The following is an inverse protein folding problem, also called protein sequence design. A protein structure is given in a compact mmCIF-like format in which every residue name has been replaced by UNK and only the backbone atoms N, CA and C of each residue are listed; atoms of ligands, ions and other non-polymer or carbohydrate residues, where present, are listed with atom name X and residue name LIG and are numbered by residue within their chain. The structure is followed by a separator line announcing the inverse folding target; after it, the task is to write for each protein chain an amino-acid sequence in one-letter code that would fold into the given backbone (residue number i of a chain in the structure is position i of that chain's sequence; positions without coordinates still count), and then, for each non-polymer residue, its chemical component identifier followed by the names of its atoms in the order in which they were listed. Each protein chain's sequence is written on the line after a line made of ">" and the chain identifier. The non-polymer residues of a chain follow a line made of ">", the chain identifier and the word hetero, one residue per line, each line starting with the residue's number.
data_IF_441721907845
#
_entry.id   IF_441721907845
#
_cell.length_a   1.000
_cell.length_b   1.000
_cell.length_c   1.000
_cell.angle_alpha   90.00
_cell.angle_beta   90.00
_cell.angle_gamma   90.00
#
_symmetry.space_group_name_H-M   'P 1'
#
loop_
_entity.id
_entity.type
_entity.pdbx_description
1 polymer ?
#
# COMPACT_ATOMS: atom_id res chain seq x y z
N UNK A 1 -20.69 23.47 -22.18
CA UNK A 1 -19.05 22.74 -21.92
C UNK A 1 -18.74 21.80 -20.48
N UNK A 2 -19.54 22.18 -19.48
CA UNK A 2 -19.15 21.25 -18.45
C UNK A 2 -19.65 19.86 -18.65
N UNK A 3 -20.91 20.01 -19.23
CA UNK A 3 -22.01 18.70 -19.38
C UNK A 3 -21.33 17.72 -20.02
N UNK A 4 -20.71 18.49 -21.77
CA UNK A 4 -19.78 17.45 -22.57
C UNK A 4 -18.65 16.95 -22.32
N UNK A 5 -17.92 17.46 -20.78
CA UNK A 5 -16.83 17.50 -20.39
C UNK A 5 -16.84 16.35 -19.49
N UNK A 6 -17.90 16.60 -18.58
CA UNK A 6 -18.91 14.90 -17.97
C UNK A 6 -19.04 13.95 -18.71
N UNK A 7 -19.73 14.01 -19.84
CA UNK A 7 -20.03 12.78 -20.74
C UNK A 7 -18.86 12.08 -21.39
N UNK A 8 -18.18 13.26 -21.53
CA UNK A 8 -16.21 12.23 -22.23
C UNK A 8 -16.01 11.70 -21.09
N UNK A 9 -15.87 11.79 -19.63
CA UNK A 9 -15.35 11.37 -18.99
C UNK A 9 -16.08 9.97 -18.67
N UNK A 10 -17.42 10.11 -18.21
CA UNK A 10 -17.86 8.41 -17.92
C UNK A 10 -17.79 7.70 -19.60
N UNK A 11 -17.80 8.22 -20.61
CA UNK A 11 -17.43 7.31 -21.89
C UNK A 11 -15.80 6.68 -21.31
N UNK A 12 -15.24 7.37 -21.25
CA UNK A 12 -13.23 6.79 -21.26
C UNK A 12 -13.54 5.37 -19.67
N UNK A 13 -14.36 5.89 -18.79
CA UNK A 13 -14.33 5.43 -18.09
C UNK A 13 -14.73 3.52 -18.30
N UNK A 14 -15.85 4.00 -19.17
CA UNK A 14 -16.86 2.93 -19.80
C UNK A 14 -15.67 1.93 -20.62
N UNK A 15 -14.88 2.89 -21.42
CA UNK A 15 -14.25 2.09 -22.20
C UNK A 15 -12.79 1.44 -21.59
N UNK A 16 -12.75 1.79 -20.27
CA UNK A 16 -11.35 1.13 -19.78
C UNK A 16 -12.28 0.18 -19.08
N UNK A 17 -13.25 -0.20 -18.14
CA UNK A 17 -13.81 -0.87 -18.31
C UNK A 17 -14.23 -2.37 -19.27
N UNK A 18 -14.65 -2.10 -20.42
CA UNK A 18 -14.49 -3.04 -21.56
C UNK A 18 -12.86 -3.48 -21.88
N UNK A 19 -12.08 -2.69 -21.97
CA UNK A 19 -10.67 -2.98 -22.18
C UNK A 19 -9.90 -3.83 -20.97
N UNK A 20 -10.63 -3.63 -20.04
CA UNK A 20 -9.95 -4.30 -18.82
C UNK A 20 -10.80 -5.83 -18.32
N UNK A 21 -12.00 -5.88 -19.19
CA UNK A 21 -12.58 -6.85 -18.61
C UNK A 21 -12.19 -7.96 -19.73
N UNK A 22 -11.83 -7.56 -21.01
CA UNK A 22 -10.85 -8.42 -22.19
C UNK A 22 -9.77 -8.87 -21.58
N UNK A 23 -9.00 -7.61 -21.47
CA UNK A 23 -7.37 -7.78 -20.76
C UNK A 23 -6.74 -8.80 -20.15
N UNK A 24 -8.44 -9.10 -18.98
CA UNK A 24 -8.01 -10.21 -17.89
C UNK A 24 -8.01 -11.67 -18.61
N UNK A 25 -8.38 -11.80 -19.84
CA UNK A 25 -8.81 -12.75 -20.63
C UNK A 25 -7.90 -13.90 -20.56
N UNK A 26 -6.36 -13.44 -20.41
CA UNK A 26 -4.95 -13.51 -20.84
C UNK A 26 -4.57 -14.19 -19.46
N UNK A 27 -4.73 -13.96 -18.69
CA UNK A 27 -4.10 -13.37 -17.22
C UNK A 27 -4.43 -15.06 -17.14
N UNK A 28 -3.28 -16.31 -16.21
CA UNK A 28 -3.89 -17.74 -15.60
C UNK A 28 -3.65 -16.96 -14.11
N UNK A 29 -5.09 -18.35 -13.74
CA UNK A 29 -5.71 -18.51 -12.40
C UNK A 29 -4.02 -19.74 -12.08
N UNK A 30 -3.81 -18.91 -10.70
CA UNK A 30 -2.00 -19.36 -10.41
C UNK A 30 -2.37 -19.06 -8.92
N UNK A 31 -1.91 -19.77 -7.78
CA UNK A 31 -1.28 -20.15 -6.34
C UNK A 31 -2.78 -20.06 -5.72
N UNK A 32 -3.33 -18.96 -5.11
CA UNK A 32 -4.78 -19.30 -4.16
C UNK A 32 -5.76 -19.50 -5.07
N UNK A 33 -5.86 -18.74 -6.05
CA UNK A 33 -6.81 -18.97 -7.22
C UNK A 33 -7.01 -20.44 -7.95
N UNK A 34 -5.98 -20.67 -7.79
CA UNK A 34 -6.55 -22.61 -8.34
C UNK A 34 -6.95 -23.19 -7.02
N UNK A 35 -6.73 -23.06 -5.75
CA UNK A 35 -7.09 -23.64 -4.77
C UNK A 35 -8.71 -23.44 -4.41
N UNK A 36 -9.20 -21.89 -4.85
CA UNK A 36 -10.64 -21.56 -4.41
C UNK A 36 -10.92 -21.65 -5.67
N UNK A 37 -10.99 -22.08 -6.51
CA UNK A 37 -11.69 -22.93 -7.84
C UNK A 37 -11.73 -23.85 -7.70
N UNK A 38 -11.25 -25.12 -6.78
CA UNK A 38 -11.59 -26.80 -6.71
C UNK A 38 -12.14 -26.18 -5.05
N UNK A 39 -13.12 -25.63 -4.67
CA UNK A 39 -13.35 -25.70 -3.61
C UNK A 39 -15.47 -25.28 -4.08
N UNK A 40 -16.03 -25.90 -2.66
CA UNK A 40 -17.44 -25.79 -3.26
C UNK A 40 -18.00 -24.74 -2.45
N UNK A 41 -18.84 -24.03 -2.22
CA UNK A 41 -19.14 -22.89 -1.41
C UNK A 41 -20.26 -23.98 -0.60
N UNK A 42 -20.10 -24.09 1.06
CA UNK A 42 -20.75 -24.22 2.08
C UNK A 42 -20.52 -23.12 3.25
N UNK A 43 -21.87 -23.60 4.13
CA UNK A 43 -21.79 -22.58 5.32
C UNK A 43 -20.63 -23.47 6.56
N UNK A 44 -21.02 -24.62 6.21
CA UNK A 44 -19.59 -25.62 6.84
C UNK A 44 -18.11 -25.76 6.54
N UNK A 45 -18.24 -25.08 5.22
CA UNK A 45 -16.72 -24.87 4.25
C UNK A 45 -16.20 -23.67 5.30
N UNK A 46 -17.05 -22.65 5.17
CA UNK A 46 -16.79 -21.35 5.74
C UNK A 46 -16.45 -20.93 7.62
N UNK A 47 -17.20 -22.18 7.88
CA UNK A 47 -16.95 -22.15 9.27
C UNK A 47 -15.44 -23.11 9.17
N UNK A 48 -15.14 -23.96 8.71
CA UNK A 48 -14.02 -24.41 8.64
C UNK A 48 -12.93 -23.92 8.41
N UNK A 49 -12.97 -23.20 7.31
CA UNK A 49 -12.03 -21.90 7.24
C UNK A 49 -11.76 -21.12 8.20
N UNK A 50 -12.73 -20.27 8.89
CA UNK A 50 -12.48 -19.81 9.82
C UNK A 50 -12.12 -20.28 11.40
N UNK A 51 -12.38 -21.76 11.94
CA UNK A 51 -11.70 -22.39 12.40
C UNK A 51 -10.43 -22.37 12.62
N UNK A 52 -9.71 -22.75 10.67
CA UNK A 52 -8.42 -23.69 10.71
C UNK A 52 -7.40 -22.78 9.95
N UNK A 53 -7.94 -21.70 9.30
CA UNK A 53 -7.33 -21.41 8.03
C UNK A 53 -7.30 -19.71 8.09
N UNK A 54 -8.56 -19.20 7.87
CA UNK A 54 -9.05 -17.43 8.16
C UNK A 54 -9.43 -16.90 8.95
N UNK A 55 -9.64 -15.54 9.06
CA UNK A 55 -10.53 -14.53 9.18
C UNK A 55 -11.58 -14.08 8.35
N UNK A 56 -10.83 -14.21 6.95
CA UNK A 56 -11.87 -13.78 6.10
C UNK A 56 -12.96 -13.99 5.41
N UNK A 57 -13.66 -14.15 6.03
CA UNK A 57 -15.05 -15.03 5.96
C UNK A 57 -16.03 -14.39 4.64
N UNK A 58 -16.21 -13.19 5.10
CA UNK A 58 -17.21 -12.60 3.60
C UNK A 58 -16.18 -12.61 2.45
N UNK A 59 -15.09 -12.35 2.28
CA UNK A 59 -13.92 -11.93 1.27
C UNK A 59 -13.93 -13.34 0.42
N UNK A 60 -13.72 -14.66 1.57
CA UNK A 60 -13.48 -15.82 1.16
C UNK A 60 -14.82 -16.28 0.20
N UNK A 61 -15.95 -16.05 1.54
CA UNK A 61 -17.22 -16.63 0.74
C UNK A 61 -17.80 -16.08 -0.80
N UNK A 62 -16.98 -14.63 -0.82
CA UNK A 62 -17.69 -14.01 -2.21
C UNK A 62 -16.40 -14.68 -3.06
N UNK A 63 -15.49 -14.78 -3.04
CA UNK A 63 -13.92 -15.69 -3.69
C UNK A 63 -14.58 -16.96 -4.08
N UNK A 64 -14.64 -17.70 -3.44
CA UNK A 64 -15.46 -19.21 -3.86
C UNK A 64 -16.47 -19.19 -4.77
N UNK A 65 -17.50 -18.48 -4.43
CA UNK A 65 -18.80 -18.60 -5.23
C UNK A 65 -18.34 -17.53 -6.70
N UNK A 66 -17.41 -16.83 -6.53
CA UNK A 66 -17.36 -15.89 -7.89
C UNK A 66 -16.26 -17.04 -8.57
N UNK A 67 -15.80 -17.59 -7.93
CA UNK A 67 -14.37 -18.27 -8.80
C UNK A 67 -15.00 -19.40 -9.55
N UNK A 68 -16.28 -19.80 -9.25
CA UNK A 68 -17.38 -20.21 -10.23
C UNK A 68 -17.78 -19.51 -11.67
N UNK A 69 -17.57 -18.67 -11.60
CA UNK A 69 -17.88 -17.00 -13.12
C UNK A 69 -17.20 -16.74 -13.22
N UNK A 70 -15.76 -16.93 -13.47
CA UNK A 70 -14.58 -16.29 -14.14
C UNK A 70 -15.15 -14.74 -15.10
N UNK A 71 -16.31 -15.22 -15.71
CA UNK A 71 -16.51 -13.81 -16.31
C UNK A 71 -17.07 -12.85 -15.55
N UNK A 72 -17.92 -13.35 -14.90
CA UNK A 72 -18.72 -12.46 -13.42
C UNK A 72 -17.78 -11.39 -13.10
N UNK A 73 -16.36 -12.52 -12.64
CA UNK A 73 -15.62 -12.06 -11.98
C UNK A 73 -14.30 -10.68 -12.48
N UNK A 74 -14.34 -10.84 -13.84
CA UNK A 74 -13.61 -10.14 -14.85
C UNK A 74 -14.33 -8.42 -15.34
N UNK A 75 -15.77 -9.08 -14.99
CA UNK A 75 -16.45 -7.33 -15.34
C UNK A 75 -16.56 -6.60 -13.77
N UNK A 76 -16.15 -7.53 -12.52
CA UNK A 76 -16.94 -6.52 -11.63
C UNK A 76 -15.43 -6.07 -11.07
N UNK A 77 -14.31 -6.99 -11.45
CA UNK A 77 -12.91 -6.35 -10.65
C UNK A 77 -12.65 -5.79 -11.76
N UNK A 78 -12.69 -5.07 -13.36
CA UNK A 78 -12.61 -4.02 -13.66
C UNK A 78 -13.24 -2.54 -13.51
N UNK A 79 -14.91 -3.28 -13.14
CA UNK A 79 -15.47 -1.88 -12.28
C UNK A 79 -14.87 -1.69 -11.52
N UNK A 80 -14.53 -2.40 -10.45
CA UNK A 80 -14.12 -2.21 -9.26
C UNK A 80 -12.30 -1.09 -9.32
N UNK A 81 -11.99 -1.77 -10.00
CA UNK A 81 -10.77 -1.21 -10.13
C UNK A 81 -10.64 0.12 -10.83
N UNK A 82 -11.61 0.52 -11.65
CA UNK A 82 -12.18 1.73 -12.70
C UNK A 82 -12.91 2.31 -11.49
N UNK A 83 -13.06 2.03 -10.66
CA UNK A 83 -14.01 2.47 -9.65
C UNK A 83 -13.07 3.43 -8.53
N UNK A 84 -12.11 2.53 -8.02
CA UNK A 84 -10.52 3.13 -7.52
C UNK A 84 -9.66 4.26 -8.52
N UNK A 85 -10.15 4.48 -10.01
CA UNK A 85 -9.42 5.34 -10.38
C UNK A 85 -10.34 6.22 -10.85
N UNK A 86 -11.66 6.51 -10.51
CA UNK A 86 -12.63 7.48 -10.04
C UNK A 86 -12.54 8.05 -8.82
N UNK A 87 -12.59 7.18 -8.12
CA UNK A 87 -12.42 8.19 -6.80
C UNK A 87 -11.25 8.47 -6.59
N UNK A 88 -10.01 8.27 -6.81
CA UNK A 88 -8.46 8.75 -6.71
C UNK A 88 -8.77 10.30 -7.43
N UNK A 89 -9.36 10.20 -8.68
CA UNK A 89 -9.27 11.25 -9.65
C UNK A 89 -10.85 12.11 -9.16
N UNK A 90 -11.73 11.70 -8.79
CA UNK A 90 -12.88 12.92 -8.32
C UNK A 90 -12.17 13.39 -6.67
N UNK A 91 -11.67 12.80 -5.80
CA UNK A 91 -10.68 13.84 -5.19
C UNK A 91 -9.62 14.39 -5.14
N UNK A 92 -9.01 14.57 -5.75
CA UNK A 92 -7.61 14.90 -6.23
C UNK A 92 -8.12 15.74 -7.88
N UNK A 93 -9.08 15.69 -8.69
CA UNK A 93 -8.89 16.54 -9.81
C UNK A 93 -10.58 16.83 -10.00
N UNK A 94 -11.65 16.50 -9.56
CA UNK A 94 -13.22 16.51 -9.68
C UNK A 94 -13.25 15.88 -11.18
N UNK A 95 -12.71 14.85 -11.32
CA UNK A 95 -13.53 14.20 -12.51
C UNK A 95 -12.92 14.53 -13.65
N UNK A 96 -11.69 15.45 -14.03
CA UNK A 96 -11.27 15.95 -14.91
C UNK A 96 -10.57 14.74 -15.76
N UNK A 97 -10.65 14.46 -17.21
CA UNK A 97 -10.12 13.45 -17.85
C UNK A 97 -8.60 13.60 -17.81
N UNK A 98 -7.62 14.81 -17.99
CA UNK A 98 -6.43 14.36 -17.53
C UNK A 98 -5.79 14.39 -16.30
N UNK A 99 -6.84 14.30 -15.40
CA UNK A 99 -7.10 13.73 -13.97
C UNK A 99 -6.77 11.96 -14.21
N UNK A 100 -7.87 11.96 -14.58
CA UNK A 100 -8.25 10.42 -14.92
C UNK A 100 -6.72 9.84 -15.49
N UNK A 101 -6.29 10.14 -16.43
CA UNK A 101 -5.02 9.97 -17.13
C UNK A 101 -3.54 9.93 -16.40
N UNK A 102 -3.16 10.69 -15.55
CA UNK A 102 -2.55 11.01 -14.48
C UNK A 102 -2.33 9.91 -13.58
N UNK A 103 -3.57 9.90 -12.64
CA UNK A 103 -4.25 8.71 -12.30
C UNK A 103 -3.65 7.22 -12.58
N UNK A 104 -4.04 6.74 -13.77
CA UNK A 104 -3.82 5.50 -14.73
C UNK A 104 -2.15 5.46 -14.84
N UNK A 105 -1.69 6.78 -14.98
CA UNK A 105 -0.13 6.43 -14.96
C UNK A 105 0.37 5.79 -14.22
N UNK A 106 -0.09 6.78 -13.00
CA UNK A 106 0.44 6.15 -11.25
C UNK A 106 0.23 4.33 -10.85
N UNK A 107 -1.05 3.66 -11.30
CA UNK A 107 -0.73 2.25 -11.32
C UNK A 107 0.13 1.77 -12.40
N UNK A 108 0.36 2.52 -13.76
CA UNK A 108 1.57 1.76 -14.67
C UNK A 108 3.25 1.97 -13.50
N UNK A 109 3.13 2.58 -12.86
CA UNK A 109 4.60 2.66 -11.70
C UNK A 109 4.70 1.46 -11.09
N UNK A 110 3.33 0.87 -10.47
CA UNK A 110 3.14 -0.19 -9.65
C UNK A 110 3.73 -1.65 -10.42
N UNK A 111 4.29 -2.69 -9.65
CA UNK A 111 4.39 -3.60 -9.82
C UNK A 111 3.72 -4.65 -10.25
N UNK A 112 3.61 -5.46 -11.46
CA UNK A 112 2.88 -6.31 -12.01
C UNK A 112 2.98 -7.53 -11.08
N UNK A 113 3.55 -8.08 -10.21
CA UNK A 113 3.67 -8.81 -9.32
C UNK A 113 2.76 -8.41 -8.02
N UNK A 114 2.51 -7.08 -7.81
CA UNK A 114 1.68 -7.09 -7.16
C UNK A 114 0.38 -7.84 -7.24
N UNK A 115 0.08 -7.68 -8.24
CA UNK A 115 -1.28 -8.44 -8.75
C UNK A 115 -1.42 -10.13 -8.95
N UNK A 116 -0.71 -10.53 -9.34
CA UNK A 116 0.42 -12.00 -9.59
C UNK A 116 0.48 -12.91 -8.75
N UNK A 117 1.44 -12.33 -7.33
CA UNK A 117 1.92 -13.33 -6.47
C UNK A 117 0.88 -14.52 -5.57
N UNK A 118 0.00 -14.14 -5.56
CA UNK A 118 -1.16 -15.11 -4.53
C UNK A 118 -2.14 -15.60 -5.56
N UNK A 119 -1.76 -15.09 -7.48
CA UNK A 119 -3.03 -15.71 -8.05
C UNK A 119 -4.19 -13.78 -8.67
N UNK A 120 -4.33 -13.67 -9.44
CA UNK A 120 -5.32 -12.28 -9.88
C UNK A 120 -6.27 -12.52 -9.51
N UNK A 121 -7.20 -13.89 -9.00
CA UNK A 121 -8.54 -13.58 -8.37
C UNK A 121 -8.01 -13.42 -7.04
N UNK A 122 -7.76 -14.68 -6.12
CA UNK A 122 -7.44 -13.55 -5.12
C UNK A 122 -6.56 -12.89 -4.31
N UNK A 123 -5.94 -12.20 -5.01
CA UNK A 123 -5.10 -10.74 -5.15
C UNK A 123 -5.90 -9.94 -5.22
N UNK A 124 -6.92 -10.14 -6.15
CA UNK A 124 -8.37 -8.71 -6.39
C UNK A 124 -9.02 -9.07 -4.85
N UNK A 125 -9.63 -9.60 -4.80
CA UNK A 125 -10.37 -9.87 -3.77
C UNK A 125 -10.50 -9.54 -2.07
N UNK A 126 -8.67 -10.09 -1.94
CA UNK A 126 -8.36 -9.83 -0.79
C UNK A 126 -7.59 -8.24 -0.80
N UNK A 127 -7.75 -7.74 -1.74
CA UNK A 127 -6.64 -6.03 -1.50
C UNK A 127 -7.31 -5.14 -2.49
N UNK A 128 -7.27 -5.33 -3.74
CA UNK A 128 -8.17 -4.24 -4.22
C UNK A 128 -9.92 -3.97 -3.71
N UNK A 129 -10.67 -5.05 -3.55
CA UNK A 129 -12.02 -4.74 -3.44
C UNK A 129 -11.46 -4.27 -2.23
N UNK A 130 -11.36 -4.63 -1.01
CA UNK A 130 -11.36 -3.99 -0.03
C UNK A 130 -10.80 -3.01 0.13
N UNK A 131 -10.23 -2.52 -0.13
CA UNK A 131 -9.05 -1.26 -0.35
C UNK A 131 -10.31 0.13 -1.08
N UNK A 132 -10.72 -0.67 -2.17
CA UNK A 132 -11.49 0.59 -3.11
C UNK A 132 -12.98 0.76 -2.10
N UNK A 133 -13.63 -0.38 -1.48
CA UNK A 133 -14.96 -0.45 -0.59
C UNK A 133 -14.01 0.70 0.60
N UNK A 134 -13.26 0.49 0.97
CA UNK A 134 -12.76 1.60 2.53
C UNK A 134 -12.64 2.44 1.86
N UNK A 135 -12.29 3.45 0.56
CA UNK A 135 -11.84 4.26 0.44
C UNK A 135 -13.36 5.19 0.21
N UNK A 136 -14.26 4.07 -0.55
CA UNK A 136 -15.40 4.80 -0.61
C UNK A 136 -16.24 5.00 0.51
N UNK A 137 -15.85 4.04 1.62
CA UNK A 137 -16.62 4.63 3.00
C UNK A 137 -16.06 5.56 3.35
N UNK A 138 -14.57 5.95 3.74
CA UNK A 138 -14.20 6.99 4.41
C UNK A 138 -14.65 8.48 3.69
N UNK A 139 -14.77 8.42 2.45
CA UNK A 139 -15.46 9.63 1.50
C UNK A 139 -16.88 10.04 1.92
N UNK A 140 -17.42 8.76 2.79
CA UNK A 140 -19.04 9.13 2.94
C UNK A 140 -19.06 10.06 4.47
N UNK A 141 -18.23 9.99 5.32
CA UNK A 141 -18.47 9.67 6.51
C UNK A 141 -19.05 11.10 6.79
N UNK A 142 -18.34 12.23 5.84
CA UNK A 142 -18.96 13.49 6.22
C UNK A 142 -19.80 14.12 5.79
N UNK A 143 -20.98 13.25 5.23
CA UNK A 143 -22.38 13.36 4.48
C UNK A 143 -23.28 13.37 5.57
N UNK A 144 -24.74 13.69 5.27
CA UNK A 144 -25.38 13.20 5.88
C UNK A 144 -26.52 12.28 4.60
N UNK A 145 -26.19 11.14 5.22
CA UNK A 145 -26.51 10.13 4.62
C UNK A 145 -27.99 9.41 4.50
N UNK A 146 -28.46 8.70 3.69
CA UNK A 146 -29.67 8.45 3.47
C UNK A 146 -30.03 7.04 4.27
N UNK A 147 -31.05 6.23 5.00
CA UNK A 147 -31.04 5.10 5.64
C UNK A 147 -30.52 4.21 4.30
N UNK A 148 -30.65 3.78 3.30
CA UNK A 148 -30.16 3.53 1.96
C UNK A 148 -28.96 3.36 2.18
N UNK A 149 -28.76 4.27 2.41
CA UNK A 149 -26.70 4.69 1.95
C UNK A 149 -25.91 3.71 3.16
N UNK A 150 -26.60 4.32 4.59
CA UNK A 150 -26.27 3.68 5.67
C UNK A 150 -26.46 1.80 5.55
N UNK A 151 -27.01 1.38 5.23
CA UNK A 151 -26.99 -0.18 4.88
C UNK A 151 -26.13 -0.46 3.97
N UNK A 152 -26.17 0.15 2.44
CA UNK A 152 -25.09 -0.02 1.61
C UNK A 152 -23.50 0.68 2.55
N UNK A 153 -23.12 1.60 3.30
CA UNK A 153 -22.41 1.52 4.58
C UNK A 153 -21.71 0.32 5.25
N UNK A 154 -22.98 -0.31 5.69
CA UNK A 154 -22.42 -1.36 6.50
C UNK A 154 -22.40 -2.29 6.02
N UNK A 155 -22.71 -2.72 4.55
CA UNK A 155 -22.30 -3.95 3.77
C UNK A 155 -20.52 -3.89 3.70
N UNK A 156 -20.38 -2.86 2.91
CA UNK A 156 -19.23 -2.21 2.48
C UNK A 156 -17.59 -2.08 3.60
N UNK A 157 -18.50 -1.66 4.85
CA UNK A 157 -17.24 -1.09 6.25
C UNK A 157 -16.93 -2.87 6.49
N UNK A 158 -18.02 -3.80 6.47
CA UNK A 158 -18.13 -5.42 6.75
C UNK A 158 -17.54 -5.57 5.88
N UNK A 159 -17.26 -5.87 4.52
CA UNK A 159 -16.89 -6.70 3.66
C UNK A 159 -14.97 -6.06 3.22
N UNK A 160 -14.73 -4.50 3.45
CA UNK A 160 -13.64 -3.66 3.70
C UNK A 160 -13.01 -4.64 4.58
N UNK A 161 -13.57 -3.82 6.05
CA UNK A 161 -12.56 -4.56 7.18
C UNK A 161 -12.42 -5.79 7.85
N UNK A 162 -12.88 -6.85 6.89
CA UNK A 162 -12.78 -8.47 7.08
C UNK A 162 -11.41 -8.61 6.80
N UNK A 163 -10.69 -8.20 5.64
CA UNK A 163 -9.07 -7.91 5.43
C UNK A 163 -8.57 -7.22 6.55
N UNK A 164 -7.46 -7.97 7.23
CA UNK A 164 -6.57 -7.44 8.71
C UNK A 164 -6.25 -6.15 8.20
N UNK A 165 -5.34 -5.69 7.53
CA UNK A 165 -4.49 -4.58 7.09
C UNK A 165 -5.12 -3.45 6.82
N UNK A 166 -6.65 -4.07 5.66
CA UNK A 166 -7.45 -2.80 5.72
C UNK A 166 -8.48 -2.13 6.89
N UNK A 167 -8.61 -3.25 7.90
CA UNK A 167 -9.35 -3.42 8.77
C UNK A 167 -8.32 -2.13 9.62
N UNK A 168 -7.35 -2.54 10.20
CA UNK A 168 -6.31 -1.25 10.67
C UNK A 168 -6.14 0.32 10.55
N UNK A 169 -6.16 -0.03 8.91
CA UNK A 169 -5.82 0.76 8.14
C UNK A 169 -6.72 2.51 8.10
N UNK A 170 -8.42 1.24 8.25
CA UNK A 170 -9.63 2.08 8.29
C UNK A 170 -9.71 2.75 9.76
N UNK A 171 -9.14 1.91 10.81
CA UNK A 171 -9.47 1.73 11.89
C UNK A 171 -8.67 2.93 12.81
N UNK A 172 -7.59 3.18 12.03
CA UNK A 172 -6.70 4.63 12.39
C UNK A 172 -6.72 5.76 11.79
N UNK A 173 -7.29 5.43 10.35
CA UNK A 173 -8.20 6.59 9.66
C UNK A 173 -9.25 7.21 10.57
N UNK A 174 -10.03 6.69 10.93
CA UNK A 174 -10.94 6.41 11.41
C UNK A 174 -11.01 7.72 12.80
N UNK A 175 -10.54 7.19 13.57
CA UNK A 175 -9.59 7.38 14.98
C UNK A 175 -9.23 9.01 14.68
N UNK A 176 -8.08 9.28 13.91
CA UNK A 176 -7.98 10.33 13.63
C UNK A 176 -8.64 11.30 12.95
N UNK A 177 -9.72 10.93 12.59
CA UNK A 177 -10.88 11.82 12.10
C UNK A 177 -11.61 11.91 12.75
N UNK A 178 -12.12 11.40 14.18
CA UNK A 178 -12.88 11.59 15.21
C UNK A 178 -12.53 12.68 16.34
N UNK A 179 -10.80 12.22 16.27
CA UNK A 179 -9.96 12.90 16.86
C UNK A 179 -9.89 14.79 16.35
N UNK A 180 -9.60 14.53 15.45
CA UNK A 180 -9.54 16.12 14.27
C UNK A 180 -11.33 16.78 14.48
N UNK A 181 -12.26 15.95 14.41
CA UNK A 181 -13.51 16.52 14.56
C UNK A 181 -14.37 16.84 16.28
N UNK A 182 -13.68 16.39 16.85
CA UNK A 182 -13.79 16.49 18.94
C UNK A 182 -12.99 17.77 19.10
N UNK A 183 -11.60 17.83 18.64
CA UNK A 183 -10.49 18.98 18.65
C UNK A 183 -11.19 20.06 18.05
N UNK A 184 -11.71 20.25 16.73
CA UNK A 184 -12.29 21.50 16.06
C UNK A 184 -13.76 21.74 16.15
N UNK A 185 -14.47 20.55 17.20
CA UNK A 185 -15.91 21.05 17.90
C UNK A 185 -16.71 20.83 16.27
N UNK A 186 -15.99 20.44 15.24
CA UNK A 186 -17.02 20.04 14.42
C UNK A 186 -18.37 19.00 14.59
N UNK A 187 -19.04 18.65 13.84
CA UNK A 187 -20.31 17.25 13.74
C UNK A 187 -19.67 16.51 13.27
N UNK A 188 -19.93 15.56 14.29
CA UNK A 188 -20.05 13.87 14.32
C UNK A 188 -21.12 13.34 13.56
N UNK A 189 -21.39 12.58 12.41
CA UNK A 189 -22.07 12.10 11.63
C UNK A 189 -22.28 10.96 12.12
N UNK A 190 -23.86 10.21 12.37
CA UNK A 190 -24.10 8.57 12.52
C UNK A 190 -23.14 7.91 11.67
N UNK A 191 -22.68 7.89 10.14
CA UNK A 191 -21.89 7.23 9.74
C UNK A 191 -20.37 6.80 10.34
N UNK A 192 -20.34 7.56 10.97
CA UNK A 192 -18.42 7.55 11.94
C UNK A 192 -18.86 6.53 13.19
N UNK A 193 -19.60 6.42 13.98
CA UNK A 193 -20.00 5.65 15.01
C UNK A 193 -20.34 4.34 14.22
N UNK A 194 -21.55 4.07 13.50
CA UNK A 194 -21.72 2.90 12.23
C UNK A 194 -20.37 2.59 12.23
N UNK A 195 -19.46 2.92 11.18
CA UNK A 195 -18.11 2.58 10.53
C UNK A 195 -17.07 2.17 11.90
N UNK A 196 -17.31 2.45 12.96
CA UNK A 196 -16.46 2.41 14.12
C UNK A 196 -16.68 1.65 14.71
N UNK A 197 -17.98 1.20 15.30
CA UNK A 197 -19.12 -0.47 15.14
C UNK A 197 -18.40 -1.31 14.82
N UNK A 198 -18.10 -0.88 13.54
CA UNK A 198 -18.52 -2.40 12.55
C UNK A 198 -17.15 -2.70 12.21
N UNK A 199 -16.33 -1.99 12.23
CA UNK A 199 -14.76 -1.95 12.35
C UNK A 199 -14.38 -2.57 13.65
N UNK A 200 -14.72 -2.35 14.29
CA UNK A 200 -14.45 -2.90 15.86
C UNK A 200 -15.25 -4.43 15.94
N UNK A 201 -16.10 -4.71 15.28
CA UNK A 201 -16.81 -5.93 14.96
C UNK A 201 -15.24 -6.91 14.14
N UNK A 202 -15.26 -6.32 13.47
CA UNK A 202 -13.90 -7.35 12.76
C UNK A 202 -13.17 -7.35 13.20
N UNK A 203 -12.51 -6.08 13.99
CA UNK A 203 -11.27 -6.62 14.97
C UNK A 203 -11.82 -7.20 16.01
N UNK A 204 -12.55 -7.68 16.43
CA UNK A 204 -12.62 -9.15 17.31
C UNK A 204 -12.87 -10.05 17.10
N UNK A 205 -13.55 -10.14 15.88
CA UNK A 205 -13.88 -11.49 14.53
C UNK A 205 -11.84 -12.04 14.00
N UNK A 206 -11.29 -10.52 13.65
CA UNK A 206 -9.92 -10.98 13.33
C UNK A 206 -9.08 -11.97 14.60
N UNK A 207 -9.38 -10.86 16.01
CA UNK A 207 -8.19 -11.13 17.26
C UNK A 207 -8.56 -12.65 17.88
N UNK A 208 -10.06 -13.12 17.73
CA UNK A 208 -10.59 -14.30 18.32
C UNK A 208 -10.51 -15.24 17.30
N UNK A 209 -9.60 -15.20 15.64
CA UNK A 209 -10.27 -16.08 15.02
C UNK A 209 -8.96 -17.46 15.12
N UNK A 210 -9.60 -18.93 15.82
CA UNK A 210 -8.35 -19.59 15.98
C UNK A 210 -7.66 -20.24 14.55
N UNK A 211 -8.28 -20.01 12.97
CA UNK A 211 -7.79 -20.32 12.07
C UNK A 211 -6.55 -19.60 11.79
N UNK A 212 -6.69 -17.88 12.11
CA UNK A 212 -5.30 -17.51 12.19
C UNK A 212 -4.47 -17.50 13.24
N UNK A 213 -4.69 -18.05 14.11
CA UNK A 213 -3.28 -18.64 14.60
C UNK A 213 -3.01 -20.24 14.34
N UNK A 214 -3.95 -21.15 14.24
CA UNK A 214 -3.47 -22.67 13.21
C UNK A 214 -2.54 -22.43 12.10
N UNK A 215 -2.79 -21.08 11.03
CA UNK A 215 -2.46 -20.54 10.24
C UNK A 215 -0.93 -20.19 10.63
N UNK A 216 -0.96 -19.47 11.51
CA UNK A 216 0.27 -19.20 12.29
C UNK A 216 1.45 -20.23 12.61
N UNK A 217 0.87 -21.32 13.28
CA UNK A 217 1.44 -22.24 13.90
C UNK A 217 2.19 -23.14 12.75
N UNK A 218 1.20 -23.17 11.35
CA UNK A 218 1.33 -24.38 10.37
C UNK A 218 2.93 -23.47 9.20
N UNK A 219 2.71 -21.93 9.45
CA UNK A 219 3.37 -21.40 8.75
C UNK A 219 5.33 -20.96 9.30
N UNK A 220 5.17 -20.94 10.54
CA UNK A 220 6.74 -20.73 11.42
C UNK A 220 6.96 -21.68 10.46
N UNK A 221 6.98 -23.09 10.43
CA UNK A 221 7.80 -24.61 10.35
C UNK A 221 8.48 -24.06 8.63
N UNK A 222 7.26 -23.85 7.97
CA UNK A 222 7.26 -24.01 6.56
C UNK A 222 7.94 -22.40 6.09
N UNK A 223 7.95 -21.27 6.70
CA UNK A 223 8.28 -20.55 5.67
C UNK A 223 9.38 -19.43 6.29
N UNK A 224 9.13 -19.37 7.72
CA UNK A 224 10.35 -18.98 8.97
C UNK A 224 10.52 -19.09 10.58
N UNK A 225 11.54 -20.30 10.59
CA UNK A 225 11.17 -20.95 11.37
C UNK A 225 11.74 -20.15 12.94
N UNK A 226 12.91 -18.86 12.48
CA UNK A 226 13.80 -18.46 13.99
C UNK A 226 12.28 -17.05 14.29
N UNK A 227 11.03 -17.22 13.75
CA UNK A 227 10.37 -15.94 13.89
C UNK A 227 9.05 -17.05 14.77
N UNK A 228 9.45 -18.54 15.26
CA UNK A 228 9.26 -18.61 16.67
C UNK A 228 9.85 -17.72 18.14
N UNK A 229 10.91 -17.52 18.01
CA UNK A 229 11.67 -16.86 18.82
C UNK A 229 11.62 -15.19 18.80
N UNK A 230 11.02 -14.86 17.69
CA UNK A 230 10.71 -13.20 17.70
C UNK A 230 10.08 -12.92 18.74
N UNK A 231 10.67 -11.40 19.72
CA UNK A 231 9.61 -10.78 20.66
C UNK A 231 9.06 -9.43 19.92
N UNK A 232 7.99 -8.47 20.60
CA UNK A 232 7.50 -7.87 20.11
C UNK A 232 8.57 -6.91 18.81
N UNK A 233 9.67 -6.39 20.01
CA UNK A 233 10.89 -5.44 18.88
C UNK A 233 11.17 -6.45 17.84
N UNK A 234 11.66 -7.70 18.06
CA UNK A 234 12.03 -8.41 16.75
C UNK A 234 10.55 -7.84 15.73
N UNK A 235 9.31 -8.31 15.84
CA UNK A 235 8.40 -8.03 14.74
C UNK A 235 8.35 -6.90 14.37
N UNK A 236 8.16 -5.62 14.98
CA UNK A 236 8.54 -3.98 14.93
C UNK A 236 9.45 -3.63 13.65
N UNK A 237 10.72 -4.58 14.05
CA UNK A 237 11.94 -3.96 13.23
C UNK A 237 11.97 -5.07 12.34
N UNK A 238 11.83 -6.02 12.27
CA UNK A 238 11.34 -6.99 10.98
C UNK A 238 10.11 -6.16 9.45
N UNK A 239 9.21 -5.68 10.30
CA UNK A 239 8.11 -4.73 9.82
C UNK A 239 8.62 -4.07 9.07
N UNK A 240 9.42 -2.86 9.89
CA UNK A 240 10.16 -1.60 9.10
C UNK A 240 10.85 -2.03 7.73
N UNK A 241 12.29 -2.85 8.68
CA UNK A 241 12.71 -3.87 7.41
C UNK A 241 12.29 -3.99 6.18
N UNK A 242 11.07 -4.80 6.44
CA UNK A 242 10.26 -5.26 5.04
C UNK A 242 9.51 -4.09 4.08
N UNK A 243 8.90 -3.12 5.08
CA UNK A 243 8.66 -1.70 4.73
C UNK A 243 9.86 -0.92 3.64
N UNK A 244 10.67 -0.66 4.11
CA UNK A 244 12.32 0.05 4.24
C UNK A 244 12.84 -0.57 2.80
N UNK A 245 12.67 -2.22 2.74
CA UNK A 245 12.56 -2.77 1.21
C UNK A 245 12.06 -2.58 0.47
N UNK A 246 10.74 -2.75 0.53
CA UNK A 246 9.68 -2.46 -0.45
C UNK A 246 10.06 -0.57 -1.15
N UNK A 247 10.03 0.44 -0.06
CA UNK A 247 9.87 1.14 -0.56
C UNK A 247 11.65 1.92 -0.84
N UNK A 248 12.70 1.78 -0.46
CA UNK A 248 13.79 2.27 -0.24
C UNK A 248 15.11 1.28 -0.70
N UNK A 249 14.50 0.15 -1.00
CA UNK A 249 15.59 -0.91 -1.71
C UNK A 249 15.34 -1.52 -2.49
N UNK A 250 14.31 -1.91 -3.07
CA UNK A 250 13.60 -1.99 -4.53
C UNK A 250 13.64 -1.44 -5.08
N UNK A 251 13.49 -2.05 -6.40
CA UNK A 251 12.70 -0.94 -7.87
C UNK A 251 11.71 -0.62 -7.42
N UNK A 252 12.09 0.97 -6.82
CA UNK A 252 10.38 1.03 -6.97
C UNK A 252 10.20 2.46 -7.62
N UNK A 253 9.96 2.77 -8.57
CA UNK A 253 9.84 3.87 -9.81
C UNK A 253 9.05 4.84 -9.13
N UNK A 254 7.54 4.49 -8.20
CA UNK A 254 6.99 5.10 -7.63
C UNK A 254 7.30 5.80 -6.56
N UNK A 255 8.05 5.15 -5.65
CA UNK A 255 8.79 5.89 -4.46
C UNK A 255 9.65 7.31 -5.34
N UNK A 256 10.40 6.26 -6.38
CA UNK A 256 11.19 7.42 -6.84
C UNK A 256 10.74 8.61 -7.59
N UNK A 257 9.85 8.69 -8.04
CA UNK A 257 8.79 9.61 -8.56
C UNK A 257 8.32 11.08 -7.15
N UNK A 258 7.78 9.95 -6.31
CA UNK A 258 7.63 10.78 -5.14
C UNK A 258 8.27 11.68 -4.60
N UNK A 259 9.71 10.99 -4.07
CA UNK A 259 10.69 11.31 -3.24
C UNK A 259 11.48 12.63 -4.27
N UNK A 260 11.33 12.71 -5.92
CA UNK A 260 11.65 13.77 -6.61
C UNK A 260 10.87 14.80 -6.78
N UNK A 261 9.35 14.82 -6.27
CA UNK A 261 8.26 15.33 -6.89
C UNK A 261 8.59 16.32 -5.25
N UNK A 262 8.57 15.97 -4.11
CA UNK A 262 8.88 16.49 -2.22
C UNK A 262 10.48 17.20 -2.83
N UNK A 263 11.40 16.60 -3.31
CA UNK A 263 12.37 17.30 -3.40
C UNK A 263 12.07 18.80 -4.48
N UNK A 264 11.54 18.73 -5.60
CA UNK A 264 11.76 20.04 -6.45
C UNK A 264 10.54 21.33 -5.53
N UNK A 265 9.23 20.47 -4.63
CA UNK A 265 8.58 21.42 -4.03
C UNK A 265 9.24 21.64 -3.37
N UNK A 266 9.68 21.23 -2.11
CA UNK A 266 10.82 21.93 -1.33
C UNK A 266 11.98 23.14 -1.65
N UNK A 267 12.69 22.48 -2.76
CA UNK A 267 13.69 23.77 -3.87
C UNK A 267 12.89 24.56 -3.91
N UNK A 268 11.92 24.63 -4.72
CA UNK A 268 11.10 25.67 -4.99
C UNK A 268 10.53 26.46 -4.46
N UNK A 269 9.67 25.97 -3.33
CA UNK A 269 8.37 26.78 -2.59
C UNK A 269 8.76 26.82 -1.33
N UNK A 270 9.52 26.02 -0.29
CA UNK A 270 9.65 25.87 0.67
C UNK A 270 10.76 27.13 1.21
N UNK A 271 10.56 28.27 2.23
CA UNK A 271 11.19 29.34 2.75
C UNK A 271 12.36 28.94 3.27
N UNK A 272 12.36 27.38 3.95
CA UNK A 272 12.88 26.95 4.71
C UNK A 272 13.75 26.11 4.58
N UNK A 273 15.28 27.10 4.84
CA UNK A 273 16.62 25.90 4.45
C UNK A 273 16.78 24.66 4.51
N UNK A 274 16.58 24.65 5.89
CA UNK A 274 16.83 22.85 6.37
C UNK A 274 15.86 22.01 5.72
N UNK A 275 14.74 22.78 4.98
CA UNK A 275 13.44 21.74 4.51
C UNK A 275 14.14 21.24 3.04
N UNK A 276 14.98 22.06 2.12
CA UNK A 276 15.60 22.04 1.15
C UNK A 276 16.76 20.67 1.33
N UNK A 277 17.23 21.15 2.34
CA UNK A 277 18.57 19.82 2.31
C UNK A 277 17.48 18.78 2.94
N UNK A 278 16.82 18.46 3.91
CA UNK A 278 16.00 17.32 4.28
C UNK A 278 15.31 16.89 3.12
N UNK A 279 15.02 17.37 2.50
CA UNK A 279 13.98 16.55 1.17
C UNK A 279 14.61 15.90 -0.17
N UNK A 280 16.11 16.14 -0.10
CA UNK A 280 17.20 15.48 -0.92
C UNK A 280 18.05 14.33 -0.36
N UNK A 281 17.78 14.10 1.27
CA UNK A 281 18.22 12.79 1.59
C UNK A 281 17.44 11.68 1.10
N UNK A 282 16.13 11.34 0.97
CA UNK A 282 15.32 10.90 0.33
C UNK A 282 15.61 10.19 -1.18
N UNK A 283 15.70 11.52 -1.91
CA UNK A 283 16.35 11.43 -3.32
C UNK A 283 17.39 11.44 -3.32
N UNK A 284 18.49 10.94 -2.46
CA UNK A 284 19.73 10.08 -2.63
C UNK A 284 19.77 9.20 -2.82
N UNK A 285 19.12 8.76 -1.60
CA UNK A 285 19.01 7.45 -1.05
C UNK A 285 18.59 6.21 -2.00
N UNK A 286 17.44 6.60 -2.69
CA UNK A 286 16.46 6.10 -3.72
C UNK A 286 17.14 5.56 -5.16
N UNK A 287 17.61 6.33 -5.90
CA UNK A 287 18.11 5.91 -6.81
C UNK A 287 19.66 5.23 -6.66
N UNK A 288 20.59 5.47 -5.50
CA UNK A 288 21.39 4.82 -5.41
C UNK A 288 21.75 3.61 -5.40
N UNK A 289 20.37 3.30 -4.25
CA UNK A 289 20.21 1.78 -4.05
C UNK A 289 19.15 1.29 -5.48
N UNK A 290 19.10 1.78 -6.14
CA UNK A 290 18.35 1.26 -7.59
C UNK A 290 19.63 0.70 -8.45
N UNK A 291 20.49 1.91 -8.50
CA UNK A 291 21.86 1.67 -9.47
C UNK A 291 22.26 0.61 -9.02
N UNK A 292 22.72 0.27 -7.85
CA UNK A 292 23.26 -0.81 -6.85
C UNK A 292 22.89 -1.99 -7.47
N UNK A 293 21.80 -2.26 -6.61
CA UNK A 293 21.18 -3.38 -7.66
C UNK A 293 20.67 -3.65 -8.67
N UNK A 294 20.53 -2.77 -9.75
CA UNK A 294 21.32 -3.16 -11.30
C UNK A 294 22.36 -3.49 -11.61
N UNK A 295 23.33 -2.87 -11.07
CA UNK A 295 25.01 -3.13 -11.02
C UNK A 295 24.83 -4.71 -10.77
N UNK A 296 24.55 -5.07 -9.38
CA UNK A 296 24.36 -6.87 -8.35
C UNK A 296 23.78 -7.95 -9.62
N UNK A 297 22.55 -6.98 -10.13
CA UNK A 297 21.75 -8.28 -11.05
C UNK A 297 22.84 -8.28 -12.41
N UNK A 298 23.79 -7.14 -13.10
CA UNK A 298 24.31 -6.94 -13.99
C UNK A 298 25.72 -8.05 -13.53
N UNK A 299 25.64 -8.39 -12.37
CA UNK A 299 26.97 -9.30 -12.17
C UNK A 299 28.14 -8.59 -11.32
N UNK A 300 28.10 -7.09 -11.53
CA UNK A 300 28.62 -6.08 -10.67
C UNK A 300 28.43 -6.12 -9.28
N UNK A 301 28.43 -7.68 -8.62
CA UNK A 301 28.69 -7.41 -7.31
C UNK A 301 29.63 -6.73 -6.27
N UNK A 302 29.98 -6.23 -5.21
CA UNK A 302 31.26 -5.95 -4.41
C UNK A 302 32.12 -7.18 -4.55
N UNK A 303 31.54 -8.35 -4.58
CA UNK A 303 32.47 -9.59 -4.45
C UNK A 303 33.41 -9.73 -5.66
N UNK A 304 32.16 -9.38 -7.39
CA UNK A 304 33.06 -9.67 -8.21
C UNK A 304 33.98 -8.36 -8.73
N UNK A 305 34.09 -6.88 -7.67
CA UNK A 305 34.96 -6.31 -7.81
C UNK A 305 35.90 -6.12 -6.84
N UNK A 306 35.40 -6.58 -5.50
CA UNK A 306 36.81 -7.08 -4.76
C UNK A 306 38.20 -8.43 -5.39
N UNK A 307 37.14 -9.23 -6.63
CA UNK A 307 37.73 -10.39 -7.15
C UNK A 307 38.60 -9.83 -8.23
N UNK A 308 38.46 -8.45 -9.33
CA UNK A 308 38.42 -7.58 -9.92
C UNK A 308 39.80 -7.00 -9.91
N UNK A 309 39.49 -6.50 -8.06
CA UNK A 309 41.13 -5.32 -7.29
C UNK A 309 41.88 -6.82 -7.02
N UNK A 310 41.38 -7.90 -6.57
CA UNK A 310 42.50 -9.10 -5.69
C UNK A 310 43.14 -9.52 -6.82
N UNK A 311 42.92 -9.81 -8.18
CA UNK A 311 42.96 -10.21 -9.27
C UNK A 311 44.10 -9.14 -9.47
N UNK A 312 44.20 -7.49 -9.63
CA UNK A 312 44.95 -6.51 -10.52
C UNK A 312 45.23 -5.85 -8.48
N UNK A 313 46.47 -7.17 -8.27
CA UNK A 313 47.23 -6.88 -7.52
C UNK A 313 47.04 -5.45 -6.31
N UNK A 314 45.95 -5.86 -5.50
CA UNK A 314 45.42 -4.94 -4.17
C UNK A 314 46.10 -5.17 -2.92
N UNK A 315 46.43 -4.17 -2.46
CA UNK A 315 46.94 -4.41 -0.96
C UNK A 315 46.11 -5.80 0.07
N UNK A 316 47.52 -6.19 0.40
CA UNK A 316 46.99 -6.82 2.08
C UNK A 316 46.29 -6.12 2.94
N UNK A 317 45.89 -4.68 3.08
CA UNK A 317 44.89 -4.15 3.40
C UNK A 317 43.70 -3.88 3.26
N UNK A 318 43.96 -3.61 1.75
CA UNK A 318 42.32 -3.51 1.15
C UNK A 318 41.26 -5.02 1.46
N UNK A 319 41.72 -5.94 0.87
CA UNK A 319 41.21 -7.42 1.50
C UNK A 319 40.51 -7.22 2.84
N UNK A 320 41.21 -6.93 3.82
CA UNK A 320 40.98 -7.11 5.40
C UNK A 320 39.89 -6.06 5.69
N UNK A 321 39.96 -4.60 4.88
CA UNK A 321 38.74 -3.51 5.21
C UNK A 321 37.66 -4.41 4.19
N UNK A 322 37.72 -4.93 3.12
CA UNK A 322 36.64 -5.32 2.41
C UNK A 322 35.94 -6.61 3.01
N UNK A 323 36.68 -7.09 3.63
CA UNK A 323 36.06 -8.77 4.77
C UNK A 323 35.40 -7.77 6.06
N UNK A 324 36.16 -6.56 6.54
CA UNK A 324 35.72 -6.35 7.94
C UNK A 324 34.41 -5.31 7.40
N UNK A 325 33.78 -4.72 5.69
CA UNK A 325 33.28 -4.42 5.84
C UNK A 325 32.07 -5.79 5.76
N UNK A 326 32.25 -6.62 4.91
CA UNK A 326 31.06 -7.81 5.02
C UNK A 326 31.09 -8.58 6.05
N UNK A 327 31.58 -8.05 7.19
CA UNK A 327 31.03 -8.99 8.58
C UNK A 327 30.84 -8.10 9.42
N UNK A 328 30.87 -6.83 9.05
CA UNK A 328 30.15 -5.56 9.69
C UNK A 328 28.56 -5.59 9.05
N UNK A 329 28.27 -5.83 8.34
CA UNK A 329 26.91 -6.33 7.68
C UNK A 329 26.43 -7.15 8.06
N UNK A 330 26.48 -8.12 9.01
CA UNK A 330 25.66 -9.12 9.75
C UNK A 330 24.90 -8.91 11.11
N UNK A 331 23.71 -8.60 11.14
CA UNK A 331 22.73 -8.57 12.02
C UNK A 331 22.55 -6.81 13.04
N UNK A 332 24.07 -6.72 13.38
CA UNK A 332 24.07 -5.15 13.99
C UNK A 332 23.74 -3.81 13.08
N UNK A 333 24.51 -3.83 11.58
CA UNK A 333 24.01 -3.67 10.52
C UNK A 333 22.49 -3.29 10.34
N UNK A 334 21.56 -4.53 10.49
CA UNK A 334 20.05 -3.90 10.17
C UNK A 334 19.47 -3.18 11.13
N UNK A 335 19.86 -3.52 11.96
CA UNK A 335 19.49 -1.90 13.13
C UNK A 335 19.58 -0.71 12.64
N UNK A 336 21.03 -0.66 12.69
CA UNK A 336 21.58 0.67 12.13
C UNK A 336 20.93 1.14 10.25
N UNK A 337 20.70 0.43 9.71
CA UNK A 337 19.79 0.66 8.66
C UNK A 337 18.55 1.09 8.69
N UNK A 338 17.93 0.52 9.66
CA UNK A 338 16.24 0.37 9.83
C UNK A 338 16.45 1.98 10.78
N UNK A 339 17.25 2.31 11.65
CA UNK A 339 17.47 3.60 12.23
C UNK A 339 17.57 4.83 10.70
N UNK A 340 18.30 4.29 9.92
CA UNK A 340 18.88 5.27 9.11
C UNK A 340 17.45 5.55 7.87
N UNK A 341 16.85 4.50 7.88
CA UNK A 341 15.36 4.58 6.99
C UNK A 341 14.30 4.97 8.06
N UNK A 342 14.38 5.12 9.14
CA UNK A 342 13.75 6.15 9.97
C UNK A 342 13.24 7.75 10.01
N UNK A 343 14.62 7.51 9.35
CA UNK A 343 15.12 9.13 9.58
C UNK A 343 15.09 9.91 7.95
N UNK A 344 15.09 8.37 7.48
CA UNK A 344 14.52 8.92 5.65
C UNK A 344 13.30 9.77 6.26
N UNK A 345 12.78 8.18 6.65
CA UNK A 345 10.81 8.66 7.03
C UNK A 345 10.47 10.28 7.80
N UNK A 346 11.47 9.91 8.48
CA UNK A 346 11.10 11.44 9.10
C UNK A 346 11.24 13.21 8.37
N UNK A 347 12.35 12.46 7.33
CA UNK A 347 12.89 13.50 6.24
C UNK A 347 10.95 13.86 5.49
N UNK A 348 10.71 12.97 4.79
CA UNK A 348 9.44 12.84 3.97
C UNK A 348 8.45 13.37 4.97
N UNK A 349 7.86 12.87 6.74
CA UNK A 349 6.98 13.61 7.14
C UNK A 349 7.12 14.58 7.61
N UNK A 350 8.50 15.49 7.55
CA UNK A 350 8.49 16.89 7.79
C UNK A 350 8.46 17.52 6.18
N UNK A 351 8.41 17.25 5.15
CA UNK A 351 8.46 17.76 4.07
C UNK A 351 6.86 17.54 4.31
N UNK A 352 6.46 16.87 3.89
CA UNK A 352 5.07 16.38 3.83
C UNK A 352 4.10 17.68 4.76
N UNK A 353 4.48 17.60 5.91
CA UNK A 353 3.86 18.21 6.78
C UNK A 353 4.06 19.93 6.21
N UNK A 354 5.10 21.08 6.31
CA UNK A 354 5.31 21.65 5.18
C UNK A 354 4.50 22.26 4.35
N UNK A 355 4.48 21.28 3.53
CA UNK A 355 3.80 21.53 2.30
C UNK A 355 1.94 21.59 2.70
N UNK A 356 1.67 20.55 3.35
CA UNK A 356 0.52 20.71 3.63
C UNK A 356 -0.22 21.71 4.86
N UNK A 357 0.42 22.16 5.42
CA UNK A 357 0.32 23.41 6.82
C UNK A 357 -0.60 22.25 7.65
N UNK A 358 -0.36 20.89 7.57
CA UNK A 358 -1.35 19.91 8.17
C UNK A 358 -0.71 19.11 8.76
N UNK A 359 -1.15 18.01 9.60
CA UNK A 359 -1.23 17.09 9.64
C UNK A 359 -1.90 15.40 9.20
N UNK A 360 -2.68 16.11 8.53
CA UNK A 360 -3.00 15.26 7.52
C UNK A 360 -2.59 14.17 6.90
N UNK A 361 -1.57 14.85 5.66
CA UNK A 361 -0.62 14.11 5.24
C UNK A 361 -0.02 13.28 5.63
N UNK A 362 1.33 13.99 6.63
CA UNK A 362 1.91 12.96 7.48
C UNK A 362 1.11 11.96 8.16
N UNK A 363 -0.11 12.62 8.78
CA UNK A 363 -0.78 11.16 9.26
C UNK A 363 -0.98 10.38 8.32
N UNK A 364 -1.44 10.15 7.10
CA UNK A 364 -1.81 9.30 6.24
C UNK A 364 -0.94 8.96 5.59
N UNK A 365 0.46 9.13 5.33
CA UNK A 365 1.56 8.67 5.19
C UNK A 365 2.09 7.45 5.99
N UNK A 366 2.53 8.42 7.24
CA UNK A 366 2.30 7.31 8.78
C UNK A 366 0.83 5.87 8.56
N UNK A 367 0.44 6.26 8.45
CA UNK A 367 -0.52 5.16 8.48
C UNK A 367 -0.83 4.11 7.62
N UNK A 368 -0.50 4.51 6.03
CA UNK A 368 0.43 3.60 5.24
C UNK A 368 1.83 3.09 5.59
N UNK A 369 2.54 3.69 6.14
CA UNK A 369 3.63 2.82 6.30
C UNK A 369 3.33 1.83 7.34
N UNK A 370 2.16 2.24 8.49
CA UNK A 370 1.61 1.22 9.50
C UNK A 370 1.23 0.46 8.82
N UNK A 371 0.17 0.20 8.28
CA UNK A 371 -0.26 -0.74 7.20
C UNK A 371 0.38 -1.66 6.55
N UNK A 372 2.32 -1.60 6.07
CA UNK A 372 2.89 -2.48 5.52
C UNK A 372 3.60 -3.00 6.38
N UNK A 373 4.05 -2.66 7.20
CA UNK A 373 5.05 -2.73 8.32
C UNK A 373 4.04 -3.74 9.42
N UNK A 374 3.13 -4.28 9.47
CA UNK A 374 2.42 -4.49 10.53
C UNK A 374 2.40 -6.68 9.55
N UNK A 375 2.83 -6.42 8.81
CA UNK A 375 3.51 -7.84 8.35
C UNK A 375 4.36 -8.39 8.98
N UNK A 376 5.30 -7.73 9.73
CA UNK A 376 6.53 -8.48 10.86
C UNK A 376 5.69 -9.13 12.19
N UNK A 377 4.59 -8.86 12.31
CA UNK A 377 3.78 -9.69 12.86
C UNK A 377 3.33 -10.87 12.20
N UNK A 378 3.60 -11.03 10.97
CA UNK A 378 3.38 -12.81 10.21
C UNK A 378 4.78 -13.23 9.97
N UNK A 379 4.50 -14.78 9.92
CA UNK A 379 5.86 -15.57 9.60
C UNK A 379 5.97 -15.91 8.00
N UNK A 380 4.51 -15.62 7.48
CA UNK A 380 4.65 -15.11 5.78
C UNK A 380 5.24 -14.25 5.35
N UNK A 381 5.70 -13.11 6.10
CA UNK A 381 6.09 -12.07 5.39
C UNK A 381 6.96 -12.30 4.16
N UNK A 382 7.95 -13.01 4.00
CA UNK A 382 8.83 -13.13 2.75
C UNK A 382 7.88 -13.74 1.57
N UNK A 383 7.13 -14.59 2.22
CA UNK A 383 6.32 -15.87 0.90
C UNK A 383 5.16 -14.80 0.88
N UNK A 384 4.72 -13.74 1.31
CA UNK A 384 3.21 -12.82 0.76
C UNK A 384 3.60 -12.05 -0.33
N UNK A 385 5.46 -11.45 -0.44
CA UNK A 385 5.57 -10.95 -1.64
C UNK A 385 5.28 -9.69 -1.30
N UNK A 386 5.06 -8.96 -2.65
CA UNK A 386 4.44 -7.36 -2.98
C UNK A 386 3.08 -7.24 -2.57
N UNK A 387 1.94 -8.05 -2.89
CA UNK A 387 0.78 -7.39 -2.43
C UNK A 387 0.50 -6.83 -1.60
N UNK A 388 1.47 -7.32 -0.38
CA UNK A 388 0.87 -7.02 1.25
C UNK A 388 1.09 -5.09 0.98
N UNK A 389 1.65 -4.70 0.33
CA UNK A 389 2.32 -3.47 -0.19
C UNK A 389 1.13 -2.64 -0.53
N UNK A 390 0.20 -3.27 -1.15
CA UNK A 390 -0.60 -2.32 -1.83
C UNK A 390 -1.70 -0.98 -1.30
N UNK A 391 -1.43 -1.39 -0.28
CA UNK A 391 -2.46 -0.33 1.10
C UNK A 391 -1.48 1.17 0.79
N UNK A 392 -0.03 0.39 0.82
CA UNK A 392 0.98 1.80 1.56
C UNK A 392 0.96 2.42 -0.37
N UNK A 393 1.29 1.75 -0.89
CA UNK A 393 1.15 2.27 -2.78
C UNK A 393 0.13 3.15 -2.88
N UNK A 394 -1.37 2.66 -2.38
CA UNK A 394 -2.61 3.50 -3.10
C UNK A 394 -2.26 4.63 -2.04
N UNK A 395 -1.83 5.01 -0.49
CA UNK A 395 -1.08 5.60 0.02
C UNK A 395 -0.67 6.89 -0.34
N UNK A 396 0.43 6.35 -1.00
CA UNK A 396 1.98 6.91 -1.80
C UNK A 396 1.10 8.10 -2.87
N UNK A 397 0.43 6.88 -3.62
CA UNK A 397 -0.08 7.62 -4.63
C UNK A 397 -1.75 9.01 -4.54
N UNK A 398 -2.19 8.51 -3.87
CA UNK A 398 -2.99 9.53 -2.75
C UNK A 398 -2.29 10.77 -2.39
N UNK A 399 -1.25 10.36 -1.96
CA UNK A 399 -0.31 11.28 -1.69
C UNK A 399 0.28 12.19 -2.29
N UNK A 400 0.97 11.76 -3.83
CA UNK A 400 1.34 12.27 -4.53
C UNK A 400 0.37 13.22 -5.55
N UNK A 401 -1.32 12.66 -5.70
CA UNK A 401 -1.75 13.43 -6.45
C UNK A 401 -2.04 14.83 -5.39
N UNK A 402 -2.27 14.59 -4.41
CA UNK A 402 -2.21 15.82 -3.45
C UNK A 402 -1.00 16.99 -3.37
N UNK A 403 0.50 16.60 -3.28
CA UNK A 403 1.70 17.52 -3.22
C UNK A 403 1.33 18.13 -5.34
N UNK A 404 0.76 16.97 -6.06
CA UNK A 404 0.59 17.38 -7.72
C UNK A 404 -0.27 18.78 -7.78
N UNK A 405 -1.54 18.36 -6.95
CA UNK A 405 -2.20 19.66 -7.02
C UNK A 405 -2.35 20.99 -5.98
N UNK A 406 -1.63 21.16 -5.52
CA UNK A 406 -1.16 22.33 -4.22
C UNK A 406 0.39 22.72 -5.65
N UNK A 407 1.04 21.45 -6.30
CA UNK A 407 1.76 22.57 -6.86
C UNK A 407 1.16 23.37 -7.94
N UNK A 408 0.30 22.63 -8.90
CA UNK A 408 -0.38 23.37 -9.64
C UNK A 408 -1.27 24.89 -9.07
N UNK A 409 -1.96 24.70 -8.16
CA UNK A 409 -2.20 26.01 -7.42
C UNK A 409 -1.51 27.15 -6.97
N UNK A 410 -0.06 26.77 -6.70
CA UNK A 410 1.19 27.56 -6.53
C UNK A 410 1.51 28.23 -7.45
N UNK A 411 1.39 27.94 -8.50
CA UNK A 411 2.31 27.93 -10.43
C UNK A 411 0.98 29.14 -10.47
N UNK A 412 -0.45 28.89 -10.30
CA UNK A 412 -1.52 29.38 -10.90
C UNK A 412 -1.54 31.23 -10.17
N UNK A 413 -0.84 30.97 -8.80
CA UNK A 413 -0.90 32.45 -7.91
C UNK A 413 0.42 32.95 -8.29
N UNK A 414 1.47 32.57 -8.64
CA UNK A 414 2.72 32.97 -9.29
C UNK A 414 2.58 33.63 -10.52
N UNK A 415 1.95 33.33 -11.74
CA UNK A 415 2.11 33.64 -12.43
C UNK A 415 1.03 35.12 -13.40
N UNK A 416 -0.30 35.22 -12.09
CA UNK A 416 -0.89 35.95 -11.79
C UNK A 416 -0.42 37.59 -11.08
N UNK A 417 0.59 37.41 -10.13
CA UNK A 417 1.26 38.00 -9.75
C UNK A 417 2.45 39.10 -10.78
#
# INVERSE_FOLDING_TARGET
>A
MKLSQEKGYWSILGIFIVIMTIGQVVIPMMGDDAFFINQSFSVDWLVGRYQQWSSRIFIEAILVLISKQLWLFRVFNAIIFVSLLDLLTESSFGRHIKGLFLVAIFFLFLPVTLFLSAGWLATSLNYLWPITAGIFVMKQLDKTVTAKTLLGLSVLTLFATNQEQVCITILLMLLGKLLFLVVTKEKIHCAHYLVLGLTMINVVLIALSPGNQSRQVQSIPTFFPEFAQFGLFDKINLGISNTSKVLLVQQNMLMLFFVTLLAVFAILYSKKWYLKYLSVIPLLVVPINIILITLTHNGYTIQAFSQYLLEKQSSPALSQVLQLVATLLTNDVSIILNVGFILIFFCILLCLWEMSQSLSLPYLFTVGLASHAMMGFSPSIFKSGDRTAFILYMVIIYVILSVLKRFYNQTEVTDRK
#
